data_IF_892880624676
#
_entry.id   IF_892880624676
#
_cell.length_a   1.000
_cell.length_b   1.000
_cell.length_c   1.000
_cell.angle_alpha   90.00
_cell.angle_beta   90.00
_cell.angle_gamma   90.00
#
_symmetry.space_group_name_H-M   'P 1'
#
loop_
_entity.id
_entity.type
_entity.pdbx_description
1 polymer ?
#
# COMPACT_ATOMS: atom_id res chain seq x y z
N UNK A 1 12.89 16.85 -3.04
CA UNK A 1 13.05 17.24 -1.70
C UNK A 1 13.84 16.09 -1.17
N UNK A 2 15.39 16.83 -1.09
CA UNK A 2 15.98 15.38 0.01
C UNK A 2 15.70 15.51 1.65
N UNK A 3 15.78 14.11 2.26
CA UNK A 3 15.18 13.97 3.50
C UNK A 3 16.78 13.66 3.86
N UNK A 4 16.68 14.39 5.11
CA UNK A 4 17.75 14.02 6.44
C UNK A 4 17.37 13.18 7.71
N UNK A 5 17.41 12.55 8.13
CA UNK A 5 17.59 11.83 9.45
C UNK A 5 16.66 12.68 10.74
N UNK A 6 15.42 12.88 10.52
CA UNK A 6 14.83 14.06 11.71
C UNK A 6 14.10 14.85 11.01
N UNK A 7 14.09 15.06 9.91
CA UNK A 7 13.20 16.34 9.06
C UNK A 7 12.41 16.11 7.99
N UNK A 8 11.74 15.08 7.57
CA UNK A 8 11.15 14.27 6.99
C UNK A 8 9.80 14.26 7.59
N UNK A 9 8.53 14.90 6.93
CA UNK A 9 7.41 15.36 7.45
C UNK A 9 6.67 14.04 8.11
N UNK A 10 6.37 13.90 8.87
CA UNK A 10 5.18 13.19 9.59
C UNK A 10 4.12 12.46 8.63
N UNK A 11 4.46 11.75 8.01
CA UNK A 11 2.84 11.54 7.31
C UNK A 11 2.01 11.69 8.13
N UNK A 12 0.51 12.26 7.99
CA UNK A 12 -0.64 12.27 8.42
C UNK A 12 -1.79 10.94 8.19
N UNK A 13 -0.77 9.97 7.87
CA UNK A 13 -1.65 8.93 7.07
C UNK A 13 -1.37 7.49 7.53
N UNK A 14 0.18 7.46 7.14
CA UNK A 14 1.15 6.11 7.45
C UNK A 14 1.52 6.54 9.32
N UNK A 15 1.54 5.00 10.01
CA UNK A 15 2.19 5.24 11.32
C UNK A 15 3.59 5.72 11.46
N UNK A 16 3.58 6.57 12.41
CA UNK A 16 5.46 6.86 12.98
C UNK A 16 6.05 5.07 13.03
N UNK A 17 7.33 5.41 12.38
CA UNK A 17 8.32 6.21 11.99
C UNK A 17 8.33 6.64 10.25
N UNK A 18 7.59 5.73 9.61
CA UNK A 18 7.52 5.90 8.34
C UNK A 18 8.66 6.00 7.76
N UNK A 19 9.79 5.05 8.21
CA UNK A 19 11.34 5.31 7.87
C UNK A 19 11.43 4.60 6.50
N UNK A 20 12.34 6.23 5.78
CA UNK A 20 12.87 6.09 4.65
C UNK A 20 11.95 6.17 3.54
N UNK A 21 10.73 6.77 3.62
CA UNK A 21 9.72 7.59 2.89
C UNK A 21 10.44 8.89 2.34
N UNK A 22 10.82 8.97 0.93
CA UNK A 22 11.04 10.20 0.85
C UNK A 22 9.96 11.49 -0.58
N UNK A 23 8.74 10.05 -0.69
CA UNK A 23 8.04 10.66 -1.87
C UNK A 23 8.49 10.96 -2.89
N UNK A 24 9.95 10.36 -3.80
CA UNK A 24 10.74 10.74 -4.93
C UNK A 24 9.62 10.80 -5.49
N UNK A 25 8.67 9.80 -6.15
CA UNK A 25 8.37 9.49 -7.07
C UNK A 25 6.77 10.52 -7.30
N UNK A 26 6.12 11.08 -6.60
CA UNK A 26 5.59 11.99 -6.70
C UNK A 26 3.81 11.23 -6.25
N UNK A 27 4.51 9.85 -5.77
CA UNK A 27 3.03 8.78 -5.91
C UNK A 27 3.05 8.98 -4.37
N UNK A 28 2.32 9.73 -3.76
CA UNK A 28 1.29 9.85 -2.67
C UNK A 28 0.60 8.55 -2.09
N UNK A 29 1.09 7.47 -1.73
CA UNK A 29 0.11 6.25 -1.50
C UNK A 29 -0.77 6.64 -0.46
N UNK A 30 -1.33 5.97 0.22
CA UNK A 30 -2.30 5.73 1.26
C UNK A 30 -2.32 4.71 2.08
N UNK A 31 -2.23 4.60 3.32
CA UNK A 31 -2.13 3.41 4.06
C UNK A 31 -3.50 2.64 4.57
N UNK A 32 -4.23 2.30 3.14
CA UNK A 32 -6.03 2.18 3.02
C UNK A 32 -6.12 0.43 4.23
N UNK A 33 -4.83 -0.10 4.16
CA UNK A 33 -4.98 -1.04 4.59
C UNK A 33 -5.67 -2.12 3.65
N UNK A 34 -6.62 -3.26 3.75
CA UNK A 34 -7.24 -4.18 3.25
C UNK A 34 -8.83 -4.40 4.12
N UNK A 35 -9.93 -4.67 3.06
CA UNK A 35 -11.05 -5.24 3.19
C UNK A 35 -11.37 -6.95 3.52
N UNK A 36 -11.65 -7.08 4.97
CA UNK A 36 -12.09 -8.32 4.34
C UNK A 36 -13.04 -9.12 4.10
N UNK A 37 -13.12 -10.30 3.29
CA UNK A 37 -14.03 -10.54 2.06
C UNK A 37 -15.30 -11.31 2.91
N UNK A 38 -15.24 -11.42 4.27
CA UNK A 38 -16.81 -12.49 4.36
C UNK A 38 -17.60 -11.80 5.54
N UNK A 39 -16.45 -10.49 6.26
CA UNK A 39 -17.38 -9.67 7.24
C UNK A 39 -17.53 -8.25 6.76
N UNK A 40 -16.65 -7.60 5.96
CA UNK A 40 -16.35 -6.57 5.51
C UNK A 40 -15.49 -5.47 6.64
N UNK A 41 -14.77 -6.46 7.53
CA UNK A 41 -13.90 -5.78 8.32
C UNK A 41 -12.41 -4.86 7.63
N UNK A 42 -12.03 -3.91 8.25
CA UNK A 42 -10.69 -3.22 7.51
C UNK A 42 -9.84 -3.80 8.98
N UNK A 43 -8.64 -3.92 8.61
CA UNK A 43 -7.17 -3.95 9.07
C UNK A 43 -6.49 -3.31 8.63
N UNK A 44 -5.26 -3.34 9.40
CA UNK A 44 -3.65 -3.14 8.48
C UNK A 44 -3.52 -1.37 8.09
N UNK A 45 -4.87 -0.71 8.64
CA UNK A 45 -4.58 0.80 8.49
C UNK A 45 -3.20 1.75 9.12
N UNK A 46 -3.37 2.41 8.59
CA UNK A 46 -1.80 2.86 8.66
C UNK A 46 -0.96 1.83 8.53
N UNK A 47 -0.53 1.27 8.86
CA UNK A 47 0.80 0.66 8.50
C UNK A 47 0.99 -0.14 6.91
N UNK A 48 -0.07 -0.15 6.23
CA UNK A 48 0.24 -0.76 4.91
C UNK A 48 -0.65 0.01 3.87
N UNK A 49 -0.17 -0.19 2.98
CA UNK A 49 -1.09 -0.19 1.26
C UNK A 49 -1.19 -1.37 0.51
N UNK A 50 -2.00 -1.30 0.54
CA UNK A 50 -2.51 -2.75 -0.54
C UNK A 50 -3.30 -2.13 -2.13
N UNK A 51 -2.31 -2.64 -2.83
CA UNK A 51 -2.84 -1.86 -4.54
C UNK A 51 -3.25 -2.91 -5.33
N UNK A 52 -4.25 -3.30 -6.04
CA UNK A 52 -4.97 -4.55 -6.75
C UNK A 52 -3.72 -3.83 -8.10
N UNK A 53 -3.51 -5.11 -8.51
CA UNK A 53 -2.78 -5.09 -9.91
C UNK A 53 -3.55 -5.72 -10.97
N UNK A 54 -4.02 -5.08 -12.60
CA UNK A 54 -4.93 -5.79 -13.32
C UNK A 54 -4.50 -6.78 -13.67
N UNK A 55 -3.24 -7.55 -13.58
CA UNK A 55 -2.62 -9.18 -13.66
C UNK A 55 -3.26 -10.32 -12.75
N UNK A 56 -4.08 -10.66 -13.74
CA UNK A 56 -4.55 -11.95 -12.72
C UNK A 56 -3.24 -12.79 -12.74
N UNK A 57 -3.94 -14.18 -11.33
CA UNK A 57 -2.63 -15.10 -10.82
C UNK A 57 -3.36 -16.43 -11.22
N UNK A 58 -4.86 -16.48 -10.53
CA UNK A 58 -5.19 -17.54 -11.05
C UNK A 58 -7.17 -17.46 -10.86
N UNK A 59 -7.99 -18.34 -11.18
CA UNK A 59 -9.32 -17.74 -11.21
C UNK A 59 -9.81 -17.72 -9.50
N UNK A 60 -9.42 -17.56 -8.49
CA UNK A 60 -9.70 -17.08 -7.39
C UNK A 60 -8.53 -15.79 -6.80
N UNK A 61 -7.55 -15.93 -7.76
CA UNK A 61 -6.50 -14.46 -6.78
C UNK A 61 -5.97 -13.63 -7.75
N UNK A 62 -5.37 -12.74 -7.54
CA UNK A 62 -5.02 -11.33 -8.41
C UNK A 62 -3.56 -10.95 -8.31
N UNK A 63 -2.84 -10.38 -8.83
CA UNK A 63 -1.23 -9.60 -7.95
C UNK A 63 -2.12 -8.41 -7.29
N UNK A 64 -1.34 -8.61 -6.20
CA UNK A 64 -1.34 -6.98 -5.56
C UNK A 64 0.02 -6.60 -5.18
N UNK A 65 0.36 -5.03 -5.22
CA UNK A 65 1.33 -4.97 -4.50
C UNK A 65 0.82 -3.93 -2.94
N UNK A 66 1.86 -4.60 -2.30
CA UNK A 66 2.22 -4.10 -1.10
C UNK A 66 3.28 -2.39 -0.76
N UNK A 67 2.92 -1.62 0.10
CA UNK A 67 3.78 -0.74 0.62
C UNK A 67 3.23 -0.82 2.19
N UNK A 68 4.77 -0.89 3.00
CA UNK A 68 4.87 -1.02 4.68
C UNK A 68 5.55 0.30 5.08
N UNK A 69 4.81 0.61 5.79
CA UNK A 69 5.04 2.22 7.18
C UNK A 69 6.95 1.83 7.22
N UNK A 70 7.20 0.91 7.53
CA UNK A 70 8.74 0.45 7.92
C UNK A 70 9.70 0.02 7.00
N UNK A 71 9.30 -0.35 5.35
CA UNK A 71 10.35 -0.76 5.08
C UNK A 71 10.05 -0.18 2.87
N UNK A 72 11.02 0.44 2.58
CA UNK A 72 11.16 0.82 1.76
C UNK A 72 11.39 0.05 0.14
N UNK A 73 11.14 -0.93 0.68
CA UNK A 73 10.93 -2.18 -0.77
C UNK A 73 9.10 -1.99 -1.11
N UNK A 74 9.24 -2.50 -2.14
CA UNK A 74 7.43 -2.50 -2.76
C UNK A 74 7.45 -4.24 -3.12
N UNK A 75 6.47 -4.67 -2.35
CA UNK A 75 6.72 -5.97 -2.41
C UNK A 75 5.23 -6.53 -3.47
N UNK A 76 5.23 -7.96 -3.92
CA UNK A 76 4.59 -7.80 -4.44
C UNK A 76 3.86 -9.75 -3.81
N UNK A 77 2.82 -10.35 -4.31
CA UNK A 77 1.86 -11.47 -4.07
C UNK A 77 0.81 -11.55 -4.68
N UNK A 78 0.19 -12.56 -4.87
CA UNK A 78 -1.17 -12.60 -5.21
C UNK A 78 -2.18 -12.95 -3.60
N UNK A 79 -3.40 -12.92 -3.96
CA UNK A 79 -4.62 -12.90 -2.90
C UNK A 79 -5.84 -13.53 -3.85
N UNK A 80 -6.77 -13.68 -2.59
CA UNK A 80 -8.28 -14.02 -3.54
C UNK A 80 -8.91 -12.40 -3.60
N UNK A 81 -9.19 -12.86 -5.03
CA UNK A 81 -9.86 -11.50 -5.44
C UNK A 81 -11.29 -10.56 -4.76
N UNK A 82 -11.79 -11.75 -3.84
CA UNK A 82 -12.75 -11.26 -2.86
C UNK A 82 -12.04 -10.08 -2.00
N UNK A 83 -11.19 -10.07 -1.69
CA UNK A 83 -10.44 -8.68 -0.57
C UNK A 83 -10.75 -7.51 -1.29
N UNK A 84 -11.13 -6.78 -0.51
CA UNK A 84 -11.07 -5.00 -0.89
C UNK A 84 -9.31 -4.55 -0.56
N UNK A 85 -8.72 -4.58 -1.93
CA UNK A 85 -7.49 -3.77 -1.98
C UNK A 85 -7.99 -2.39 -2.77
N UNK A 86 -6.81 -1.19 -2.65
CA UNK A 86 -7.09 -0.24 -3.11
C UNK A 86 -6.95 -0.56 -4.55
N UNK A 87 -7.53 0.59 -5.50
CA UNK A 87 -7.05 0.79 -7.22
C UNK A 87 -6.70 2.05 -7.70
N UNK A 88 -5.78 1.85 -8.52
CA UNK A 88 -5.51 3.04 -8.88
C UNK A 88 -5.63 3.42 -10.38
N UNK A 89 -5.93 4.02 -10.94
CA UNK A 89 -5.91 3.64 -12.51
C UNK A 89 -4.64 4.73 -13.47
N UNK A 90 -4.34 4.15 -14.19
CA UNK A 90 -2.96 4.49 -14.60
C UNK A 90 -3.43 4.89 -15.93
N UNK A 91 -2.75 6.14 -17.02
CA UNK A 91 -3.01 6.61 -18.06
C UNK A 91 -1.78 6.54 -18.73
N UNK A 92 -1.85 6.06 -19.90
CA UNK A 92 -0.66 5.96 -20.91
C UNK A 92 -0.27 7.61 -21.13
#
# INVERSE_FOLDING_TARGET
KECTPGSCPESEYWNSFNTGATNESGFTALPGGWRYFSNGSYDRMGSYGYFWSSTEFNNNNAWYRILSYNYSGIGRNDYGKRYGYSVRCIRD
#
